data_IF_789210319565
#
_entry.id   IF_789210319565
#
_cell.length_a   1.000
_cell.length_b   1.000
_cell.length_c   1.000
_cell.angle_alpha   90.00
_cell.angle_beta   90.00
_cell.angle_gamma   90.00
#
_symmetry.space_group_name_H-M   'P 1'
#
loop_
_entity.id
_entity.type
_entity.pdbx_description
1 polymer ?
#
# COMPACT_ATOMS: atom_id res chain seq x y z
N UNK A 1 22.48 5.97 4.67
CA UNK A 1 21.05 6.19 4.78
C UNK A 1 20.74 4.70 4.17
N UNK A 2 19.45 4.38 4.98
CA UNK A 2 18.91 3.05 4.26
C UNK A 2 17.29 3.40 4.34
N UNK A 3 16.56 2.71 3.83
CA UNK A 3 15.19 3.03 3.45
C UNK A 3 15.00 1.75 2.07
N UNK A 4 13.73 1.02 3.22
CA UNK A 4 12.89 0.38 2.70
C UNK A 4 11.13 0.77 2.60
N UNK A 5 10.34 0.06 1.12
CA UNK A 5 9.66 0.53 1.25
C UNK A 5 8.53 -1.64 1.41
N UNK A 6 8.03 -1.13 2.11
CA UNK A 6 7.09 -3.26 2.47
C UNK A 6 6.00 -3.54 2.13
N UNK A 7 5.28 -2.20 1.87
CA UNK A 7 3.82 -2.00 1.40
C UNK A 7 3.56 -0.48 0.42
N UNK A 8 3.00 -0.82 -1.05
CA UNK A 8 2.70 -1.80 -1.54
C UNK A 8 3.95 -3.02 -1.99
N UNK A 9 3.70 -4.05 -2.57
CA UNK A 9 4.79 -4.63 -3.23
C UNK A 9 4.50 -5.12 -4.97
N UNK A 10 5.80 -5.23 -5.02
CA UNK A 10 5.82 -5.07 -6.81
C UNK A 10 4.76 -6.53 -7.49
N UNK A 11 3.83 -5.60 -8.47
CA UNK A 11 3.16 -6.39 -8.59
C UNK A 11 1.59 -7.26 -8.13
N UNK A 12 1.09 -6.22 -7.22
CA UNK A 12 0.79 -6.63 -6.14
C UNK A 12 -0.38 -5.78 -6.63
N UNK A 13 -1.87 -6.28 -6.27
CA UNK A 13 -3.83 -6.09 -6.76
C UNK A 13 -4.04 -4.89 -5.84
N UNK A 14 -4.35 -3.72 -5.73
CA UNK A 14 -5.19 -2.95 -4.88
C UNK A 14 -6.17 -2.75 -5.26
N UNK A 15 -7.37 -2.44 -4.16
CA UNK A 15 -8.44 -1.90 -4.46
C UNK A 15 -9.06 -1.39 -2.86
N UNK A 16 -10.03 -0.76 -2.77
CA UNK A 16 -10.38 0.18 -1.79
C UNK A 16 -9.11 1.08 -1.21
N UNK A 17 -8.86 0.94 0.43
CA UNK A 17 -8.19 1.77 1.14
C UNK A 17 -7.17 0.37 1.74
N UNK A 18 -5.34 0.47 1.47
CA UNK A 18 -4.78 -0.63 1.98
C UNK A 18 -3.42 0.39 2.79
N UNK A 19 -2.65 -0.41 3.17
CA UNK A 19 -1.39 0.04 4.06
C UNK A 19 -0.34 0.56 2.78
N UNK A 20 0.65 1.99 3.38
CA UNK A 20 1.69 2.14 2.24
C UNK A 20 2.50 2.04 3.56
N UNK A 21 3.56 1.50 3.83
CA UNK A 21 4.10 1.53 4.33
C UNK A 21 5.84 1.15 4.42
N UNK A 22 6.69 1.16 5.55
CA UNK A 22 8.39 1.03 5.48
C UNK A 22 8.61 1.65 6.54
N UNK A 23 10.29 1.43 6.41
CA UNK A 23 11.22 1.85 7.44
C UNK A 23 11.92 2.75 6.53
N UNK A 24 12.68 4.06 7.74
CA UNK A 24 13.94 5.03 6.78
C UNK A 24 14.90 5.18 8.16
N UNK A 25 15.85 5.12 7.78
CA UNK A 25 17.39 5.26 8.85
C UNK A 25 18.26 6.02 7.97
N UNK A 26 19.00 6.98 8.73
CA UNK A 26 20.03 7.91 8.52
C UNK A 26 20.47 7.99 10.18
N UNK A 27 21.73 8.46 9.84
CA UNK A 27 22.42 8.52 11.20
C UNK A 27 22.40 9.89 11.65
N UNK A 28 22.19 10.84 10.77
CA UNK A 28 21.84 12.45 11.02
C UNK A 28 20.26 12.52 11.56
N UNK A 29 18.91 11.39 11.46
CA UNK A 29 17.88 11.59 11.75
C UNK A 29 17.65 11.77 10.37
N UNK A 30 16.10 11.64 10.18
CA UNK A 30 15.43 11.26 8.65
C UNK A 30 14.56 12.73 9.09
N UNK A 31 14.78 13.55 8.14
CA UNK A 31 13.57 14.80 8.43
C UNK A 31 12.23 14.94 7.77
N UNK A 32 12.00 14.41 6.59
CA UNK A 32 10.80 13.21 6.43
C UNK A 32 10.88 12.18 5.43
N UNK A 33 9.86 11.26 5.21
CA UNK A 33 9.32 10.49 4.08
C UNK A 33 8.12 11.17 3.12
N UNK A 34 8.89 11.76 1.87
CA UNK A 34 7.72 11.99 0.95
C UNK A 34 7.13 10.91 -0.19
N UNK A 35 6.14 11.07 -0.51
CA UNK A 35 5.56 10.22 -1.02
C UNK A 35 5.13 10.73 -2.44
N UNK A 36 5.33 10.14 -3.55
CA UNK A 36 4.72 10.39 -4.93
C UNK A 36 4.17 8.81 -5.46
N UNK A 37 3.13 8.89 -6.32
CA UNK A 37 2.49 8.66 -7.09
C UNK A 37 2.89 9.10 -8.94
N UNK A 38 2.96 7.80 -9.32
CA UNK A 38 3.29 8.32 -10.86
C UNK A 38 4.37 9.17 -10.82
N UNK A 39 5.37 9.29 -10.41
CA UNK A 39 5.78 10.48 -10.10
C UNK A 39 5.37 12.05 -10.21
N UNK A 40 4.39 12.03 -9.68
CA UNK A 40 4.00 13.40 -8.57
C UNK A 40 3.90 13.28 -7.38
N UNK A 41 4.13 14.08 -6.62
CA UNK A 41 4.20 14.29 -4.96
C UNK A 41 2.71 14.14 -4.53
N UNK A 42 2.67 13.38 -3.59
CA UNK A 42 1.02 13.11 -2.92
C UNK A 42 1.04 13.82 -1.51
N UNK A 43 1.68 13.15 -0.62
CA UNK A 43 1.64 14.02 0.81
C UNK A 43 3.30 13.99 1.04
N UNK A 44 4.05 14.11 2.63
CA UNK A 44 5.02 13.63 3.40
C UNK A 44 4.27 12.14 4.49
N UNK A 45 4.79 10.97 4.29
CA UNK A 45 3.88 9.93 5.34
C UNK A 45 4.43 10.43 6.79
N UNK A 46 3.58 10.15 7.51
CA UNK A 46 4.03 10.03 9.10
C UNK A 46 5.15 9.22 9.51
N UNK A 47 6.15 9.51 10.06
CA UNK A 47 7.40 9.06 10.21
C UNK A 47 7.54 8.99 11.98
N UNK A 48 8.57 8.35 12.62
CA UNK A 48 8.15 8.01 14.07
C UNK A 48 8.03 6.77 14.63
N UNK A 49 7.31 5.67 13.64
CA UNK A 49 6.55 4.56 13.95
C UNK A 49 7.78 3.15 14.55
N UNK A 50 7.14 2.52 15.77
CA UNK A 50 8.48 1.76 16.16
C UNK A 50 8.51 0.85 15.59
N UNK A 51 9.93 -0.22 15.05
CA UNK A 51 10.16 -1.18 15.07
C UNK A 51 11.37 -1.69 15.08
N UNK A 52 10.49 -2.65 16.62
CA UNK A 52 11.99 -3.32 17.14
C UNK A 52 13.16 -4.23 16.35
N UNK A 53 12.24 -4.68 15.66
CA UNK A 53 13.29 -5.14 14.57
C UNK A 53 14.32 -4.67 13.40
N UNK A 54 14.01 -3.54 13.45
CA UNK A 54 14.94 -2.63 12.92
C UNK A 54 15.52 -1.68 13.91
N UNK A 55 15.45 -1.32 14.81
CA UNK A 55 15.95 -1.65 16.36
C UNK A 55 17.15 -2.58 16.35
N UNK A 56 16.85 -3.61 16.33
CA UNK A 56 17.63 -4.76 16.65
C UNK A 56 19.00 -4.95 15.66
N UNK A 57 18.52 -4.57 14.35
CA UNK A 57 18.96 -4.70 13.61
C UNK A 57 20.22 -3.99 12.99
N UNK A 58 20.12 -2.62 13.50
CA UNK A 58 20.72 -1.14 13.34
C UNK A 58 20.85 -0.58 14.83
N UNK A 59 21.55 -1.20 16.12
CA UNK A 59 21.60 -0.47 17.13
C UNK A 59 22.27 0.45 17.46
N UNK A 60 23.64 0.35 16.39
CA UNK A 60 24.25 1.47 16.36
C UNK A 60 24.02 3.01 15.81
N UNK A 61 22.67 2.75 15.21
CA UNK A 61 21.66 4.54 14.62
C UNK A 61 20.59 4.73 15.46
N UNK A 62 21.40 5.45 16.17
CA UNK A 62 20.00 6.62 17.07
C UNK A 62 18.68 6.37 16.90
N UNK A 63 17.71 6.09 17.13
CA UNK A 63 16.41 6.26 16.94
C UNK A 63 16.34 5.07 15.87
N UNK A 64 17.02 3.84 15.86
CA UNK A 64 16.55 3.15 15.19
C UNK A 64 15.37 2.07 14.67
N UNK A 65 14.95 1.99 16.66
CA UNK A 65 13.53 1.72 17.13
C UNK A 65 12.37 2.01 16.38
N UNK A 66 12.35 3.68 15.34
CA UNK A 66 11.38 4.84 15.67
C UNK A 66 11.58 5.26 14.06
N UNK A 67 12.23 4.10 13.23
CA UNK A 67 12.35 3.91 11.95
C UNK A 67 11.45 4.06 10.93
N UNK A 68 10.22 3.73 11.74
CA UNK A 68 8.51 3.26 10.89
C UNK A 68 7.71 4.69 10.25
N UNK A 69 7.82 4.40 9.45
CA UNK A 69 6.71 5.18 8.58
C UNK A 69 5.22 4.35 8.30
N UNK A 70 4.41 4.84 8.00
CA UNK A 70 2.83 3.94 7.60
C UNK A 70 1.95 4.63 7.63
N UNK A 71 0.78 4.66 6.67
CA UNK A 71 -0.61 5.30 6.12
C UNK A 71 -1.53 4.46 5.79
N UNK A 72 -3.19 4.59 6.00
CA UNK A 72 -3.94 4.31 5.15
C UNK A 72 -3.94 5.19 3.78
N UNK A 73 -3.65 4.34 2.83
CA UNK A 73 -3.77 5.28 1.41
C UNK A 73 -5.07 4.68 0.51
N UNK A 74 -5.86 5.26 -0.42
CA UNK A 74 -7.20 4.97 -0.76
C UNK A 74 -6.35 5.09 -2.31
N UNK A 75 -6.07 3.25 -2.55
CA UNK A 75 -5.75 3.03 -3.87
C UNK A 75 -7.16 2.97 -5.19
N UNK A 76 -8.00 3.81 -4.02
CA UNK A 76 -9.28 3.49 -5.21
C UNK A 76 -9.78 5.14 -6.01
N UNK A 77 -8.75 6.03 -5.37
CA UNK A 77 -8.82 7.40 -5.90
C UNK A 77 -7.89 7.10 -7.08
N UNK A 78 -7.21 6.36 -7.50
CA UNK A 78 -6.33 6.28 -9.02
C UNK A 78 -7.17 5.68 -9.92
N UNK A 79 -6.71 5.70 -11.22
CA UNK A 79 -7.49 5.04 -12.07
C UNK A 79 -7.44 3.49 -12.28
N UNK A 80 -8.29 2.89 -12.96
CA UNK A 80 -7.60 1.20 -12.67
C UNK A 80 -6.82 1.01 -13.87
N UNK A 81 -5.54 0.17 -13.58
CA UNK A 81 -4.52 0.16 -14.18
C UNK A 81 -3.26 -0.35 -13.29
N UNK A 82 -1.79 0.00 -14.11
CA UNK A 82 -0.89 -0.35 -13.26
C UNK A 82 -0.27 1.65 -12.61
N UNK A 83 0.03 1.55 -11.98
CA UNK A 83 1.17 2.60 -11.13
C UNK A 83 2.04 2.53 -10.47
N UNK A 84 2.93 3.35 -10.13
CA UNK A 84 4.06 3.40 -9.68
C UNK A 84 4.21 3.98 -8.32
N UNK A 85 4.37 4.06 -7.23
CA UNK A 85 5.04 4.86 -5.58
C UNK A 85 5.83 4.66 -5.68
N UNK A 86 6.51 5.42 -4.96
CA UNK A 86 8.02 6.32 -4.67
C UNK A 86 7.99 6.52 -3.67
N UNK A 87 8.60 6.08 -2.72
CA UNK A 87 9.13 7.00 -1.47
C UNK A 87 10.31 7.34 -1.17
N UNK A 88 10.57 8.51 -0.59
CA UNK A 88 11.81 9.15 -1.06
C UNK A 88 11.82 9.60 0.51
N UNK A 89 12.96 8.88 1.33
CA UNK A 89 13.81 9.52 2.80
C UNK A 89 14.65 10.77 2.48
N UNK A 90 14.35 11.67 3.11
CA UNK A 90 15.39 12.70 3.40
C UNK A 90 15.91 12.72 4.79
N UNK A 91 17.47 13.01 5.11
CA UNK A 91 18.18 13.00 6.36
C UNK A 91 17.95 14.44 6.46
N UNK A 92 18.12 14.89 7.90
CA UNK A 92 18.47 15.77 8.59
C UNK A 92 19.45 17.03 7.43
N UNK A 93 20.58 16.48 7.25
CA UNK A 93 22.05 16.91 6.99
C UNK A 93 21.53 17.00 4.60
N UNK A 94 20.29 16.55 3.98
CA UNK A 94 19.81 17.30 3.00
C UNK A 94 20.34 15.47 2.09
N UNK A 95 20.98 14.12 2.63
CA UNK A 95 20.80 12.99 2.12
C UNK A 95 19.71 12.71 1.72
N UNK A 96 18.98 11.84 0.97
CA UNK A 96 17.93 11.37 -0.01
C UNK A 96 18.42 9.89 -0.72
N UNK A 97 17.55 8.87 0.04
CA UNK A 97 17.34 7.68 -0.94
C UNK A 97 16.00 7.17 -1.24
N UNK A 98 15.63 6.60 -2.44
CA UNK A 98 14.37 6.14 -2.78
C UNK A 98 14.37 5.00 -2.62
N UNK A 99 12.95 4.49 -2.80
CA UNK A 99 12.49 2.87 -2.89
C UNK A 99 11.01 3.35 -3.80
N UNK A 100 11.23 2.27 -5.03
CA UNK A 100 9.74 2.32 -5.55
C UNK A 100 9.26 1.25 -5.39
N UNK A 101 7.64 0.84 -5.68
CA UNK A 101 7.14 -0.23 -6.38
C UNK A 101 5.86 -0.33 -7.32
N UNK A 102 5.50 -0.96 -8.02
CA UNK A 102 4.63 -0.63 -9.43
C UNK A 102 3.51 -1.66 -8.54
N UNK A 103 2.43 -1.72 -9.10
CA UNK A 103 1.20 -2.45 -8.38
C UNK A 103 -0.10 -1.84 -9.43
N UNK A 104 -0.86 -2.74 -9.46
CA UNK A 104 -2.42 -2.59 -10.23
C UNK A 104 -3.17 -1.97 -9.24
N UNK A 105 -3.86 -1.15 -10.03
CA UNK A 105 -5.44 -0.88 -9.48
C UNK A 105 -6.96 -1.36 -9.94
N UNK A 106 -7.69 -2.36 -9.55
CA UNK A 106 -8.55 -2.34 -9.73
C UNK A 106 -9.70 -1.96 -9.30
N UNK A 107 -11.01 -1.92 -9.52
CA UNK A 107 -12.11 -0.88 -9.44
C UNK A 107 -13.47 -2.03 -9.59
N UNK A 108 -14.68 -1.60 -8.98
CA UNK A 108 -16.34 -1.87 -9.52
C UNK A 108 -16.46 -0.81 -10.65
N UNK A 109 -17.12 -1.16 -11.51
CA UNK A 109 -17.41 -0.53 -12.61
C UNK A 109 -17.90 0.78 -12.15
N UNK A 110 -18.81 1.08 -10.95
CA UNK A 110 -19.15 2.83 -10.08
C UNK A 110 -18.38 2.32 -8.94
N UNK A 111 -18.32 3.68 -8.49
CA UNK A 111 -17.37 4.03 -7.33
C UNK A 111 -18.29 3.79 -6.10
N UNK A 112 -19.82 3.60 -6.09
CA UNK A 112 -20.25 3.46 -5.11
C UNK A 112 -21.90 2.61 -5.73
N UNK A 113 -22.36 1.68 -4.79
CA UNK A 113 -22.98 0.40 -4.86
C UNK A 113 -23.96 0.67 -4.35
N UNK A 114 -25.18 1.94 -4.82
CA UNK A 114 -26.05 2.47 -4.39
C UNK A 114 -27.50 1.17 -3.64
N UNK A 115 -27.71 0.46 -5.03
CA UNK A 115 -28.75 -0.60 -5.20
C UNK A 115 -28.65 -1.50 -4.19
N UNK A 116 -29.58 -1.97 -2.99
CA UNK A 116 -28.75 -3.12 -2.35
C UNK A 116 -29.72 -4.69 -2.73
N UNK A 117 -29.93 -4.22 -4.01
CA UNK A 117 -30.23 -5.51 -4.99
C UNK A 117 -29.32 -5.67 -5.87
N UNK A 118 -28.24 -5.00 -5.96
CA UNK A 118 -27.01 -5.08 -7.14
C UNK A 118 -25.88 -6.10 -6.95
N UNK A 119 -25.97 -6.56 -6.21
CA UNK A 119 -24.96 -7.62 -5.52
C UNK A 119 -25.86 -9.09 -5.88
N UNK A 120 -25.45 -10.24 -7.00
CA UNK A 120 -26.35 -10.95 -6.80
C UNK A 120 -25.42 -12.19 -6.86
N UNK A 121 -25.03 -13.28 -6.26
CA UNK A 121 -24.48 -14.13 -5.83
C UNK A 121 -25.26 -15.59 -5.94
N UNK A 122 -26.48 -16.02 -6.81
CA UNK A 122 -26.87 -16.87 -7.19
C UNK A 122 -26.18 -17.91 -7.68
N UNK A 123 -25.36 -17.79 -8.49
CA UNK A 123 -24.85 -18.57 -9.71
C UNK A 123 -23.20 -18.63 -9.34
N UNK A 124 -22.72 -17.64 -8.16
CA UNK A 124 -21.45 -17.25 -7.68
C UNK A 124 -20.70 -18.85 -6.77
N UNK A 125 -19.88 -19.26 -6.65
CA UNK A 125 -18.85 -20.35 -5.84
C UNK A 125 -18.40 -19.60 -5.23
N UNK A 126 -17.08 -20.23 -3.82
CA UNK A 126 -16.99 -19.71 -3.31
C UNK A 126 -15.45 -20.83 -2.96
N UNK A 127 -14.33 -20.46 -3.00
CA UNK A 127 -13.22 -21.39 -2.87
C UNK A 127 -12.42 -20.55 -1.60
N UNK A 128 -11.51 -21.24 -0.90
CA UNK A 128 -10.80 -20.71 0.30
C UNK A 128 -9.80 -21.62 -0.29
N UNK A 129 -8.33 -20.83 0.35
CA UNK A 129 -7.12 -21.63 -0.22
C UNK A 129 -6.37 -20.68 0.90
N UNK A 130 -5.26 -21.20 1.44
CA UNK A 130 -4.36 -20.34 2.10
C UNK A 130 -4.64 -19.45 3.21
N UNK A 131 -4.12 -18.10 2.38
CA UNK A 131 -4.70 -16.85 3.84
C UNK A 131 -5.88 -15.82 2.78
N UNK A 132 -6.27 -16.81 2.22
CA UNK A 132 -7.76 -16.32 0.86
C UNK A 132 -8.90 -16.76 0.72
N UNK A 133 -10.01 -16.35 0.53
CA UNK A 133 -11.40 -16.36 0.10
C UNK A 133 -11.61 -15.74 -1.63
N UNK A 134 -11.89 -16.94 -2.48
CA UNK A 134 -12.18 -16.30 -4.04
C UNK A 134 -13.64 -16.91 -3.91
N UNK A 135 -14.52 -16.03 -4.63
CA UNK A 135 -15.65 -15.77 -5.01
C UNK A 135 -15.66 -15.63 -6.27
N UNK A 136 -16.14 -16.64 -7.27
CA UNK A 136 -16.37 -16.76 -8.31
C UNK A 136 -17.49 -16.37 -8.58
N UNK A 137 -17.91 -15.65 -10.47
CA UNK A 137 -19.00 -15.74 -11.07
C UNK A 137 -19.96 -14.68 -9.93
N UNK A 138 -19.50 -13.95 -9.60
CA UNK A 138 -20.12 -12.93 -8.86
C UNK A 138 -20.53 -11.49 -9.83
N UNK A 139 -22.06 -11.43 -9.61
CA UNK A 139 -22.60 -9.87 -10.08
C UNK A 139 -22.43 -9.30 -9.29
N UNK A 140 -21.93 -7.66 -9.88
CA UNK A 140 -22.56 -6.74 -9.21
C UNK A 140 -22.56 -5.91 -10.01
N UNK A 141 -24.03 -4.82 -10.15
CA UNK A 141 -24.54 -3.78 -10.96
C UNK A 141 -24.17 -4.45 -12.64
N UNK A 142 -25.02 -6.03 -12.50
CA UNK A 142 -24.95 -6.61 -13.83
C UNK A 142 -23.49 -7.08 -14.51
N UNK A 143 -22.24 -6.64 -13.96
CA UNK A 143 -20.95 -6.90 -14.13
C UNK A 143 -20.67 -8.14 -13.77
N UNK A 144 -20.00 -9.15 -14.17
CA UNK A 144 -19.25 -9.86 -13.40
C UNK A 144 -17.87 -9.93 -13.21
N UNK A 145 -17.69 -10.91 -11.55
CA UNK A 145 -16.65 -10.67 -11.17
C UNK A 145 -16.03 -11.80 -10.82
N UNK A 146 -15.00 -11.83 -10.41
CA UNK A 146 -14.18 -12.99 -9.64
C UNK A 146 -13.42 -12.08 -8.44
N UNK A 147 -13.79 -12.33 -7.31
CA UNK A 147 -13.73 -11.61 -6.10
C UNK A 147 -12.32 -12.33 -5.36
N UNK A 148 -11.24 -11.78 -4.86
CA UNK A 148 -9.93 -12.45 -4.06
C UNK A 148 -10.28 -11.38 -2.84
N UNK A 149 -10.71 -12.40 -1.45
CA UNK A 149 -10.31 -11.15 -0.22
C UNK A 149 -8.91 -12.29 -0.01
N UNK A 150 -7.68 -11.77 0.38
CA UNK A 150 -6.77 -12.06 0.95
C UNK A 150 -6.21 -11.19 2.26
N UNK A 151 -5.90 -12.00 3.13
CA UNK A 151 -4.92 -11.19 4.74
C UNK A 151 -3.70 -12.02 5.08
#
# INVERSE_FOLDING_TARGET
MRLALEEPLNNETHLGIGNLRGWALASSGIAKVEVLVDGVYVYDAPYGGQRGDVGGAFSEIEDSDKSGFSLAYNYSALSAGEHTVTVVAHSELGDTEQKSATFNVVKFAKNFISDPDAVNLNSATCSVAGDGVKLYDAFVDDVLYDVTLKW
#
